data_IF_761545939691
#
_entry.id   IF_761545939691
#
_cell.length_a   1.000
_cell.length_b   1.000
_cell.length_c   1.000
_cell.angle_alpha   90.00
_cell.angle_beta   90.00
_cell.angle_gamma   90.00
#
_symmetry.space_group_name_H-M   'P 1'
#
loop_
_entity.id
_entity.type
_entity.pdbx_description
1 polymer ?
#
# COMPACT_ATOMS: atom_id res chain seq x y z
N UNK A 1 -5.85 -16.21 11.56
CA UNK A 1 -6.41 -17.89 11.87
C UNK A 1 -5.85 -18.97 10.68
N UNK A 2 -5.18 -19.40 10.38
CA UNK A 2 -5.29 -20.56 9.08
C UNK A 2 -5.65 -21.42 9.79
N UNK A 3 -6.62 -22.21 8.69
CA UNK A 3 -7.55 -23.97 8.99
C UNK A 3 -7.20 -24.96 7.78
N UNK A 4 -6.78 -24.33 6.52
CA UNK A 4 -7.26 -24.94 5.76
C UNK A 4 -6.27 -26.69 5.19
N UNK A 5 -7.38 -27.94 4.98
CA UNK A 5 -7.49 -28.86 5.14
C UNK A 5 -7.37 -29.92 6.32
N UNK A 6 -6.65 -30.55 6.43
CA UNK A 6 -7.23 -31.76 7.67
C UNK A 6 -5.67 -32.08 7.84
N UNK A 7 -5.65 -32.44 9.33
CA UNK A 7 -4.17 -33.22 9.63
C UNK A 7 -4.53 -34.06 10.55
N UNK A 8 -3.28 -35.49 10.16
CA UNK A 8 -3.19 -36.64 10.72
C UNK A 8 -1.52 -36.94 11.73
N UNK A 9 -1.80 -37.86 13.00
CA UNK A 9 -0.72 -37.65 13.48
C UNK A 9 -0.93 -38.88 13.86
N UNK A 10 0.16 -39.97 15.08
CA UNK A 10 0.28 -41.00 15.54
C UNK A 10 0.42 -40.71 17.14
N UNK A 11 -0.27 -41.46 17.57
CA UNK A 11 0.38 -40.89 19.20
C UNK A 11 1.31 -41.32 19.86
N UNK A 12 2.04 -40.01 20.62
CA UNK A 12 3.37 -40.05 20.89
C UNK A 12 4.02 -39.57 20.07
N UNK A 13 3.80 -38.86 18.83
CA UNK A 13 4.89 -38.23 17.89
C UNK A 13 4.72 -36.60 17.66
N UNK A 14 5.69 -35.60 17.17
CA UNK A 14 5.91 -34.56 17.06
C UNK A 14 5.45 -34.51 15.56
N UNK A 15 5.70 -35.65 14.95
CA UNK A 15 5.22 -35.24 13.28
C UNK A 15 3.60 -35.24 13.03
N UNK A 16 3.42 -34.13 12.35
CA UNK A 16 2.04 -33.50 11.69
C UNK A 16 1.96 -33.31 10.13
N UNK A 17 1.37 -34.51 9.52
CA UNK A 17 0.91 -34.58 8.44
C UNK A 17 -0.45 -34.01 7.69
N UNK A 18 -0.17 -32.88 6.77
CA UNK A 18 -1.60 -31.83 6.64
C UNK A 18 -2.26 -33.08 5.06
N UNK A 19 -3.45 -32.28 4.84
CA UNK A 19 -3.65 -32.95 3.71
C UNK A 19 -4.81 -31.52 3.04
N UNK A 20 -4.20 -31.37 1.99
CA UNK A 20 -4.57 -29.89 1.64
C UNK A 20 -4.42 -28.56 2.03
N UNK A 21 -3.14 -28.98 2.92
CA UNK A 21 -2.53 -27.39 3.10
C UNK A 21 -1.90 -26.80 2.48
N UNK A 22 -1.36 -25.90 2.58
CA UNK A 22 -0.73 -25.26 1.93
C UNK A 22 0.55 -24.32 3.57
N UNK A 23 0.82 -24.84 4.30
CA UNK A 23 1.71 -24.16 5.19
C UNK A 23 3.35 -23.61 4.72
N UNK A 24 3.83 -23.93 3.82
CA UNK A 24 5.17 -23.58 3.47
C UNK A 24 4.85 -22.07 2.40
N UNK A 25 3.44 -22.40 1.67
CA UNK A 25 2.96 -21.49 0.70
C UNK A 25 3.34 -19.95 1.67
N UNK A 26 3.88 -18.78 0.77
CA UNK A 26 4.10 -17.30 0.98
C UNK A 26 2.80 -16.30 1.59
N UNK A 27 1.69 -16.82 1.02
CA UNK A 27 0.44 -16.60 1.54
C UNK A 27 -0.17 -16.91 2.86
N UNK A 28 0.44 -18.18 3.54
CA UNK A 28 -0.03 -19.29 4.61
C UNK A 28 -0.07 -18.47 6.00
N UNK A 29 1.32 -17.48 5.98
CA UNK A 29 1.63 -16.95 7.36
C UNK A 29 2.04 -18.12 8.66
N UNK A 30 2.28 -19.18 7.91
CA UNK A 30 2.31 -20.61 8.69
C UNK A 30 3.90 -20.27 9.17
N UNK A 31 4.58 -20.47 10.58
CA UNK A 31 5.76 -20.10 10.77
C UNK A 31 5.65 -21.15 11.77
N UNK A 32 7.49 -21.73 12.14
CA UNK A 32 7.90 -22.05 13.63
C UNK A 32 7.64 -20.99 14.66
N UNK A 33 7.30 -21.60 15.79
CA UNK A 33 6.80 -21.17 17.40
C UNK A 33 5.32 -20.43 17.30
N UNK A 34 5.05 -20.34 16.20
CA UNK A 34 3.51 -20.53 16.26
C UNK A 34 2.63 -21.33 17.12
N UNK A 35 1.40 -20.72 17.93
CA UNK A 35 0.53 -21.81 18.25
C UNK A 35 -0.41 -22.51 17.32
N UNK A 36 -0.94 -23.82 17.88
CA UNK A 36 -1.66 -24.89 16.78
C UNK A 36 -2.64 -25.59 17.78
N UNK A 37 -3.75 -25.68 17.56
CA UNK A 37 -4.67 -26.18 17.92
C UNK A 37 -5.32 -27.30 17.24
N UNK A 38 -5.18 -28.44 17.90
CA UNK A 38 -5.91 -29.75 17.04
C UNK A 38 -7.01 -30.46 17.69
N UNK A 39 -7.94 -30.57 17.14
CA UNK A 39 -8.90 -31.18 17.71
C UNK A 39 -9.24 -32.34 17.36
N UNK A 40 -9.17 -33.09 18.06
CA UNK A 40 -9.35 -34.95 18.14
C UNK A 40 -11.09 -35.37 19.16
N UNK A 41 -11.82 -36.13 18.43
CA UNK A 41 -13.07 -35.92 19.13
C UNK A 41 -14.01 -34.56 19.13
N UNK A 42 -14.12 -34.40 20.57
CA UNK A 42 -14.50 -33.27 21.54
C UNK A 42 -13.28 -32.67 21.99
N UNK A 43 -12.14 -33.05 21.84
CA UNK A 43 -11.08 -32.53 23.10
C UNK A 43 -10.09 -31.51 21.93
N UNK A 44 -9.80 -30.40 22.09
CA UNK A 44 -8.83 -29.33 21.42
C UNK A 44 -7.27 -29.43 22.32
N UNK A 45 -6.39 -29.82 21.67
CA UNK A 45 -4.96 -30.12 22.42
C UNK A 45 -4.23 -29.15 21.43
N UNK A 46 -3.64 -28.23 23.03
CA UNK A 46 -2.72 -26.99 22.18
C UNK A 46 -1.00 -27.27 22.10
N UNK A 47 -0.68 -27.40 21.11
CA UNK A 47 0.74 -27.36 21.07
C UNK A 47 1.31 -26.12 20.38
N UNK A 48 2.60 -26.50 19.72
CA UNK A 48 3.52 -25.00 18.70
C UNK A 48 4.16 -26.08 17.82
N UNK A 49 4.30 -24.70 16.58
CA UNK A 49 5.20 -25.65 15.74
C UNK A 49 6.95 -25.22 15.99
N UNK A 50 7.65 -26.65 16.00
CA UNK A 50 9.00 -26.34 15.93
C UNK A 50 9.82 -26.17 14.55
N UNK A 51 8.98 -26.68 13.67
CA UNK A 51 9.49 -26.24 11.98
C UNK A 51 8.48 -26.35 10.98
N UNK A 52 8.57 -25.85 10.35
CA UNK A 52 7.99 -26.30 8.85
C UNK A 52 8.29 -27.03 7.85
N UNK A 53 8.33 -27.60 7.78
CA UNK A 53 9.50 -29.25 6.62
C UNK A 53 8.80 -28.35 5.01
N UNK A 54 7.09 -28.95 4.55
CA UNK A 54 6.69 -28.16 3.50
C UNK A 54 5.13 -27.94 3.62
N UNK A 55 4.25 -27.59 2.27
CA UNK A 55 3.53 -27.01 2.22
C UNK A 55 1.78 -28.39 3.18
N UNK A 56 2.72 -29.77 3.60
CA UNK A 56 1.69 -30.95 3.96
C UNK A 56 2.51 -31.85 5.08
N UNK A 57 3.92 -31.09 5.89
CA UNK A 57 4.35 -31.75 6.90
C UNK A 57 5.21 -30.40 7.58
N UNK A 58 5.16 -30.71 8.71
CA UNK A 58 5.39 -29.58 10.09
C UNK A 58 5.45 -30.78 11.00
N UNK A 59 6.92 -29.99 12.09
CA UNK A 59 6.93 -30.73 13.29
C UNK A 59 6.44 -29.98 14.86
N UNK A 60 5.78 -30.60 15.61
CA UNK A 60 5.39 -30.03 16.75
C UNK A 60 6.06 -29.75 17.88
N UNK A 61 6.55 -28.95 18.60
CA UNK A 61 7.28 -29.07 20.04
C UNK A 61 7.53 -29.89 20.96
N UNK A 62 6.09 -30.60 21.42
CA UNK A 62 5.96 -31.67 21.65
C UNK A 62 5.00 -33.15 21.16
N UNK A 63 5.30 -34.01 21.81
CA UNK A 63 4.34 -35.23 21.20
C UNK A 63 3.01 -34.84 21.11
N UNK A 64 2.07 -35.22 20.12
CA UNK A 64 0.79 -35.65 20.21
C UNK A 64 0.24 -36.21 20.77
N UNK A 65 -0.52 -36.45 22.34
CA UNK A 65 -0.90 -37.74 23.43
C UNK A 65 -1.53 -38.32 22.24
N UNK A 66 -2.29 -38.14 21.03
CA UNK A 66 -3.36 -39.24 20.65
C UNK A 66 -3.21 -38.95 19.53
N UNK A 67 -3.68 -40.36 18.55
CA UNK A 67 -3.62 -40.27 17.32
C UNK A 67 -5.02 -39.29 16.61
N UNK A 68 -4.94 -38.59 15.45
CA UNK A 68 -5.43 -37.96 14.81
C UNK A 68 -5.37 -38.37 12.97
N UNK A 69 -6.81 -38.63 13.17
CA UNK A 69 -6.59 -39.03 11.19
C UNK A 69 -7.63 -38.08 10.84
N UNK A 70 -7.44 -37.48 9.65
CA UNK A 70 -8.13 -36.17 9.15
C UNK A 70 -8.82 -35.03 9.63
N UNK A 71 -7.86 -34.96 10.93
CA UNK A 71 -8.80 -34.10 11.80
C UNK A 71 -8.76 -32.34 11.50
N UNK A 72 -9.34 -31.84 12.14
CA UNK A 72 -9.48 -29.80 12.09
C UNK A 72 -8.37 -29.67 12.94
N UNK A 73 -7.83 -28.15 12.47
CA UNK A 73 -7.01 -27.72 13.51
C UNK A 73 -7.18 -26.29 12.84
N UNK A 74 -6.57 -25.09 13.81
CA UNK A 74 -6.06 -23.80 13.81
C UNK A 74 -4.87 -23.29 14.31
N UNK A 75 -4.54 -22.74 13.12
CA UNK A 75 -2.85 -22.00 13.52
C UNK A 75 -3.44 -20.80 14.00
N UNK A 76 -2.47 -20.29 14.96
CA UNK A 76 -2.67 -18.79 15.26
C UNK A 76 -1.57 -18.02 14.55
N UNK A 77 -1.87 -17.43 13.31
CA UNK A 77 -1.19 -16.79 12.70
C UNK A 77 -0.68 -15.32 12.72
N UNK A 78 -1.90 -14.38 13.82
CA UNK A 78 -1.60 -13.70 14.27
C UNK A 78 -1.77 -13.49 15.76
N UNK A 79 -1.33 -12.69 16.82
CA UNK A 79 -1.44 -12.59 18.18
C UNK A 79 -1.74 -11.05 18.31
N UNK A 80 -3.05 -10.65 18.37
CA UNK A 80 -3.33 -9.18 18.89
C UNK A 80 -1.94 -8.71 19.93
N UNK A 81 -1.42 -7.37 18.95
CA UNK A 81 -0.07 -7.17 20.20
C UNK A 81 1.04 -7.72 20.42
N UNK A 82 1.67 -8.89 19.62
CA UNK A 82 2.57 -9.44 19.93
C UNK A 82 3.45 -8.36 18.61
N UNK A 83 5.23 -8.99 19.08
CA UNK A 83 5.82 -8.61 17.86
C UNK A 83 5.75 -8.71 16.38
N UNK A 84 4.96 -9.82 16.13
CA UNK A 84 4.26 -9.89 14.76
C UNK A 84 3.46 -8.91 14.12
N UNK A 85 2.58 -8.91 15.21
CA UNK A 85 1.59 -7.61 14.86
C UNK A 85 2.22 -6.31 14.74
N UNK A 86 3.33 -5.96 15.67
CA UNK A 86 4.42 -4.84 15.54
C UNK A 86 4.73 -4.85 14.10
N UNK A 87 5.46 -5.64 13.70
CA UNK A 87 5.94 -5.88 12.32
C UNK A 87 5.00 -5.74 11.25
N UNK A 88 3.96 -6.28 10.84
CA UNK A 88 2.66 -6.37 9.81
C UNK A 88 2.43 -4.67 9.97
N UNK A 89 2.45 -4.07 11.24
CA UNK A 89 2.28 -2.45 11.30
C UNK A 89 3.34 -1.64 10.42
N UNK A 90 4.58 -1.83 10.72
CA UNK A 90 5.93 -1.65 10.53
C UNK A 90 5.60 -1.48 8.83
N UNK A 91 5.62 -2.85 8.54
CA UNK A 91 5.51 -3.64 7.06
C UNK A 91 4.84 -2.37 6.85
N UNK A 92 2.96 -2.52 6.89
CA UNK A 92 1.99 -1.11 6.01
C UNK A 92 2.73 0.03 6.28
N UNK A 93 2.93 0.46 7.29
CA UNK A 93 3.80 1.99 7.08
C UNK A 93 5.30 1.82 6.22
N UNK A 94 5.47 1.07 6.14
CA UNK A 94 6.45 1.05 5.33
C UNK A 94 6.37 1.05 3.72
N UNK A 95 5.16 0.54 3.22
CA UNK A 95 4.38 0.13 2.18
C UNK A 95 3.97 1.60 2.02
N UNK A 96 3.19 2.43 2.93
CA UNK A 96 2.55 3.20 2.46
C UNK A 96 4.06 4.31 1.92
N UNK A 97 5.20 4.80 2.76
CA UNK A 97 6.05 5.30 2.76
C UNK A 97 6.86 4.70 1.12
N UNK A 98 6.72 3.86 0.86
CA UNK A 98 7.67 3.37 -0.40
C UNK A 98 6.22 4.25 -1.44
N UNK A 99 4.79 3.73 -1.63
CA UNK A 99 3.89 4.33 -2.10
C UNK A 99 4.08 5.78 -2.49
N UNK A 100 4.68 6.35 -1.56
CA UNK A 100 4.05 7.66 -1.54
C UNK A 100 5.32 8.52 -2.20
N UNK A 101 6.63 7.53 -2.21
CA UNK A 101 8.01 8.04 -2.51
C UNK A 101 7.92 7.55 -4.48
N UNK A 102 7.05 6.60 -4.52
CA UNK A 102 6.88 6.25 -6.17
C UNK A 102 5.71 7.11 -7.00
N UNK A 103 4.80 7.59 -6.13
CA UNK A 103 3.97 8.71 -6.34
C UNK A 103 4.99 10.27 -7.27
N UNK A 104 6.09 10.48 -6.04
CA UNK A 104 6.24 11.37 -5.93
C UNK A 104 7.47 11.68 -7.25
N UNK A 105 8.19 10.19 -7.32
CA UNK A 105 8.67 10.02 -8.49
C UNK A 105 8.38 10.51 -9.67
N UNK A 106 6.87 9.59 -9.88
CA UNK A 106 6.60 9.50 -11.05
C UNK A 106 5.94 11.21 -11.55
N UNK A 107 5.29 11.50 -10.03
CA UNK A 107 4.86 13.63 -10.36
C UNK A 107 6.03 14.00 -10.95
N UNK A 108 7.11 14.01 -10.51
CA UNK A 108 8.61 14.70 -11.02
C UNK A 108 9.13 14.19 -12.33
N UNK A 109 9.23 13.01 -12.74
CA UNK A 109 9.84 12.96 -13.46
C UNK A 109 8.94 12.63 -15.53
N UNK A 110 7.81 12.31 -14.81
CA UNK A 110 6.76 11.93 -15.55
C UNK A 110 5.77 13.21 -16.72
N UNK A 111 5.47 12.91 -17.48
CA UNK A 111 4.61 13.78 -18.69
C UNK A 111 3.43 14.00 -18.75
N UNK A 112 2.29 14.48 -18.62
CA UNK A 112 1.29 14.69 -18.74
C UNK A 112 0.63 14.58 -16.99
N UNK A 113 -0.58 13.88 -17.52
CA UNK A 113 -1.27 13.08 -15.76
C UNK A 113 -0.69 11.67 -15.85
N UNK A 114 -0.88 11.83 -14.36
CA UNK A 114 -0.35 9.92 -13.84
C UNK A 114 -1.91 10.16 -12.93
N UNK A 115 -2.45 8.57 -13.30
CA UNK A 115 -3.18 7.83 -12.23
C UNK A 115 -2.12 7.48 -11.34
N UNK A 116 -2.72 7.87 -10.19
CA UNK A 116 -2.68 7.24 -8.66
C UNK A 116 -3.61 6.65 -7.71
N UNK A 117 -3.37 5.91 -7.03
CA UNK A 117 -3.84 5.07 -6.13
C UNK A 117 -3.41 5.66 -4.67
N UNK A 118 -4.41 5.67 -3.82
CA UNK A 118 -4.21 5.75 -2.61
C UNK A 118 -4.31 5.30 -1.55
N UNK A 119 -3.88 5.26 -0.26
CA UNK A 119 -4.25 4.38 0.65
C UNK A 119 -5.48 3.41 1.04
N UNK A 120 -6.37 4.08 0.55
CA UNK A 120 -8.14 4.08 0.92
C UNK A 120 -8.47 3.12 -0.15
N UNK A 121 -7.31 3.15 -1.85
CA UNK A 121 -8.18 2.24 -2.73
C UNK A 121 -8.29 2.97 -3.83
N UNK A 122 -9.09 4.94 -3.07
CA UNK A 122 -9.36 5.20 -4.28
C UNK A 122 -8.53 6.16 -5.11
N UNK A 123 -8.55 6.23 -6.87
CA UNK A 123 -8.03 6.41 -7.87
C UNK A 123 -8.03 8.23 -8.06
N UNK A 124 -6.93 8.76 -7.99
CA UNK A 124 -6.57 10.43 -8.66
C UNK A 124 -6.24 10.26 -9.33
N UNK A 125 -6.00 11.55 -10.43
CA UNK A 125 -5.42 11.99 -11.76
C UNK A 125 -4.62 13.17 -11.27
N UNK A 126 -3.46 12.90 -11.01
CA UNK A 126 -2.58 14.28 -10.84
C UNK A 126 -1.64 14.63 -12.12
N UNK A 127 -1.94 15.83 -12.30
CA UNK A 127 -1.11 16.55 -13.63
C UNK A 127 0.83 16.46 -12.64
N UNK A 128 1.37 16.22 -13.58
CA UNK A 128 3.09 16.05 -13.16
C UNK A 128 3.47 17.57 -13.47
N UNK A 129 4.82 17.86 -12.68
CA UNK A 129 5.33 18.79 -12.74
C UNK A 129 5.68 19.58 -13.91
N UNK A 130 6.69 18.87 -14.93
CA UNK A 130 6.36 18.68 -16.11
C UNK A 130 5.27 19.36 -16.68
N UNK A 131 3.84 18.47 -16.94
CA UNK A 131 2.95 19.31 -17.24
C UNK A 131 2.70 20.43 -16.69
N UNK A 132 2.92 20.81 -15.56
CA UNK A 132 2.60 22.49 -15.24
C UNK A 132 3.26 23.59 -15.55
N UNK A 133 4.84 23.10 -15.67
CA UNK A 133 5.00 23.54 -16.10
C UNK A 133 5.20 24.48 -17.94
N UNK A 134 5.07 23.29 -18.37
CA UNK A 134 3.82 23.80 -19.95
C UNK A 134 2.94 24.68 -20.31
N UNK A 135 2.07 23.94 -19.01
CA UNK A 135 1.03 24.75 -19.15
C UNK A 135 1.19 26.80 -18.17
N UNK A 136 2.19 26.76 -17.46
CA UNK A 136 2.89 28.07 -17.48
C UNK A 136 3.54 28.59 -18.42
N UNK A 137 4.19 27.85 -19.16
CA UNK A 137 5.00 28.37 -19.93
C UNK A 137 4.34 29.38 -21.20
N UNK A 138 5.11 30.51 -20.88
CA UNK A 138 4.77 31.60 -22.12
C UNK A 138 3.44 32.50 -21.76
N UNK A 139 2.88 32.26 -20.30
CA UNK A 139 1.70 32.87 -20.35
C UNK A 139 2.07 34.01 -19.18
N UNK A 140 2.76 34.46 -19.02
CA UNK A 140 3.42 35.77 -18.65
C UNK A 140 4.89 35.77 -17.66
N UNK A 141 6.01 36.23 -18.29
CA UNK A 141 7.12 36.53 -17.88
C UNK A 141 7.74 37.60 -17.43
N UNK A 142 8.37 37.58 -16.05
CA UNK A 142 8.94 38.44 -15.36
C UNK A 142 9.23 39.97 -16.53
N UNK A 143 10.08 39.86 -17.70
CA UNK A 143 10.55 40.33 -18.27
C UNK A 143 9.20 41.15 -19.31
N UNK A 144 7.73 41.09 -18.87
CA UNK A 144 6.91 41.92 -19.32
C UNK A 144 6.64 40.64 -20.88
N UNK A 145 5.60 40.49 -21.68
CA UNK A 145 5.30 40.24 -23.06
C UNK A 145 4.16 40.98 -23.91
N UNK A 146 3.85 40.12 -24.48
CA UNK A 146 2.56 40.58 -25.82
C UNK A 146 1.29 40.30 -25.15
N UNK A 147 0.06 40.97 -24.86
CA UNK A 147 -1.10 40.73 -24.26
C UNK A 147 -2.01 40.61 -25.41
N UNK A 148 -2.07 39.99 -26.11
CA UNK A 148 -3.00 40.12 -27.32
C UNK A 148 -4.42 39.50 -26.87
N UNK A 149 -4.83 40.30 -26.46
CA UNK A 149 -6.62 40.39 -26.32
C UNK A 149 -6.75 41.90 -24.97
N UNK A 150 -8.21 41.35 -24.58
CA UNK A 150 -8.58 42.47 -23.92
C UNK A 150 -8.51 41.96 -22.22
N UNK A 151 -7.58 42.60 -21.73
CA UNK A 151 -7.44 42.79 -20.50
C UNK A 151 -8.13 43.90 -19.77
N UNK A 152 -8.65 42.95 -18.38
CA UNK A 152 -9.38 43.41 -17.27
C UNK A 152 -8.71 43.99 -16.27
N UNK A 153 -8.53 45.02 -15.91
CA UNK A 153 -7.90 45.66 -14.73
C UNK A 153 -9.18 45.97 -13.54
N UNK A 154 -9.20 45.07 -12.54
CA UNK A 154 -9.97 45.81 -11.31
C UNK A 154 -8.95 46.41 -10.23
N UNK A 155 -8.46 47.74 -10.71
CA UNK A 155 -7.85 48.43 -9.46
C UNK A 155 -7.89 49.67 -9.70
N UNK A 156 -8.41 50.81 -8.75
CA UNK A 156 -8.60 52.05 -8.90
C UNK A 156 -7.50 52.62 -9.77
N UNK A 157 -6.00 52.50 -10.01
CA UNK A 157 -5.20 52.93 -10.76
C UNK A 157 -4.60 52.23 -11.49
N UNK A 158 -4.33 52.72 -12.50
CA UNK A 158 -3.62 51.91 -13.93
C UNK A 158 -2.43 52.24 -14.01
N UNK A 159 -1.00 52.16 -13.89
CA UNK A 159 0.28 53.18 -14.43
C UNK A 159 0.62 52.41 -15.68
N UNK A 160 0.62 53.03 -16.92
CA UNK A 160 1.83 52.53 -18.04
C UNK A 160 2.88 53.57 -18.10
N UNK A 161 4.01 52.96 -18.44
CA UNK A 161 5.30 53.40 -18.37
C UNK A 161 5.82 53.13 -19.42
N UNK A 162 6.50 53.72 -20.39
CA UNK A 162 7.18 53.20 -21.68
C UNK A 162 8.08 54.45 -21.61
N UNK A 163 9.24 54.12 -22.76
CA UNK A 163 10.72 55.56 -23.36
C UNK A 163 10.19 55.75 -24.22
N UNK A 164 8.69 55.95 -24.82
CA UNK A 164 8.87 56.26 -26.36
C UNK A 164 7.55 57.35 -26.52
N UNK A 165 7.31 57.84 -27.31
CA UNK A 165 5.78 58.11 -27.62
C UNK A 165 4.63 57.19 -27.78
N UNK A 166 3.40 57.46 -27.49
CA UNK A 166 2.35 56.59 -27.75
C UNK A 166 1.18 56.98 -28.51
N UNK A 167 1.06 57.25 -29.56
CA UNK A 167 0.54 57.21 -30.65
C UNK A 167 -0.60 56.58 -31.20
N UNK A 168 -0.48 55.16 -30.12
CA UNK A 168 -1.78 54.51 -30.12
C UNK A 168 -2.15 54.24 -28.94
N UNK A 169 -2.12 54.75 -28.13
CA UNK A 169 -2.91 54.69 -26.73
C UNK A 169 -4.36 55.55 -26.75
N UNK A 170 -5.61 54.76 -27.04
CA UNK A 170 -6.74 55.16 -26.65
C UNK A 170 -7.57 54.79 -25.52
N UNK A 171 -7.84 56.01 -24.18
CA UNK A 171 -8.69 55.48 -23.51
C UNK A 171 -10.06 56.10 -23.56
N UNK A 172 -11.00 55.32 -23.43
CA UNK A 172 -12.10 56.26 -23.42
C UNK A 172 -13.53 55.15 -22.24
N UNK A 173 -14.44 56.25 -21.89
CA UNK A 173 -15.57 55.51 -20.88
C UNK A 173 -15.93 55.34 -21.22
N UNK A 174 -16.25 54.07 -20.87
CA UNK A 174 -17.33 52.63 -21.95
C UNK A 174 -18.66 53.29 -21.00
N UNK A 175 -19.65 53.99 -22.63
CA UNK A 175 -20.94 54.49 -22.38
C UNK A 175 -21.92 53.66 -21.52
#
# INVERSE_FOLDING_TARGET
MYNAGTVTTTANSTKLVGVGTKWKDNNSRVSAEQVILIKSGTTVYINSIRSVQSNTELTLSFNSPVAVNAGTYEILTTMVNSFSDAANKIVAMNVANVQFSDILNRWATESGTITVTLPDGTTQQLRTAKEMDKLLDGKFDKAGGDINGRVTVNSSTIRIIGTDDWPGLSIRKKN
#
